data_IF_449248002489
#
_entry.id   IF_449248002489
#
_cell.length_a   1.000
_cell.length_b   1.000
_cell.length_c   1.000
_cell.angle_alpha   90.00
_cell.angle_beta   90.00
_cell.angle_gamma   90.00
#
_symmetry.space_group_name_H-M   'P 1'
#
loop_
_entity.id
_entity.type
_entity.pdbx_description
1 polymer ?
#
# COMPACT_ATOMS: atom_id res chain seq x y z
N UNK A 1 43.70 7.05 -12.66
CA UNK A 1 43.21 8.39 -12.58
C UNK A 1 41.82 8.41 -11.39
N UNK A 2 42.49 8.78 -10.70
CA UNK A 2 41.54 8.40 -8.56
C UNK A 2 40.76 8.84 -8.48
N UNK A 3 39.77 7.63 -7.60
CA UNK A 3 39.07 7.59 -7.24
C UNK A 3 38.37 8.51 -6.42
N UNK A 4 37.92 9.62 -6.45
CA UNK A 4 37.71 10.73 -4.92
C UNK A 4 36.35 9.78 -4.15
N UNK A 5 37.01 9.11 -3.64
CA UNK A 5 36.25 8.90 -2.33
C UNK A 5 36.47 9.68 -1.36
N UNK A 6 34.75 10.46 -1.60
CA UNK A 6 34.52 12.16 -0.25
C UNK A 6 33.70 11.28 1.18
N UNK A 7 34.99 10.60 1.84
CA UNK A 7 33.84 10.19 3.45
C UNK A 7 33.41 11.51 3.94
N UNK A 8 32.52 11.15 4.55
CA UNK A 8 31.33 11.63 5.06
C UNK A 8 29.96 10.62 5.73
N UNK A 9 30.69 10.89 6.75
CA UNK A 9 30.01 10.18 8.31
C UNK A 9 29.82 8.30 8.11
N UNK A 10 30.43 8.06 9.09
CA UNK A 10 31.16 6.51 8.80
C UNK A 10 29.94 5.10 8.49
N UNK A 11 28.82 5.88 8.04
CA UNK A 11 27.88 4.45 8.16
C UNK A 11 27.43 4.60 6.19
N UNK A 12 27.80 5.54 5.49
CA UNK A 12 27.19 6.04 4.00
C UNK A 12 28.75 6.13 2.95
N UNK A 13 28.77 5.23 2.19
CA UNK A 13 29.15 5.31 0.77
C UNK A 13 28.83 5.47 -0.50
N UNK A 14 29.06 6.72 -0.93
CA UNK A 14 28.91 7.31 -2.56
C UNK A 14 29.61 7.32 -3.47
N UNK A 15 29.42 6.54 -4.65
CA UNK A 15 30.21 6.34 -5.46
C UNK A 15 28.95 6.14 -7.13
N UNK A 16 29.87 6.75 -8.10
CA UNK A 16 29.08 6.59 -9.29
C UNK A 16 29.60 4.96 -9.81
N UNK A 17 28.86 3.98 -10.46
CA UNK A 17 28.40 2.26 -10.58
C UNK A 17 28.13 2.83 -12.13
N UNK A 18 28.77 1.99 -12.74
CA UNK A 18 29.02 1.43 -14.05
C UNK A 18 27.75 0.34 -14.47
N UNK A 19 27.06 0.49 -15.65
CA UNK A 19 26.23 -0.30 -15.39
C UNK A 19 27.13 -2.06 -15.90
N UNK A 20 28.51 -1.99 -16.36
CA UNK A 20 29.45 -3.22 -16.36
C UNK A 20 29.61 -3.53 -14.87
N UNK A 21 29.70 -2.80 -14.01
CA UNK A 21 29.75 -3.10 -12.56
C UNK A 21 28.83 -3.56 -11.91
N UNK A 22 27.53 -2.87 -12.07
CA UNK A 22 26.32 -3.47 -11.31
C UNK A 22 26.36 -4.99 -11.71
N UNK A 23 26.29 -5.25 -13.11
CA UNK A 23 25.97 -6.72 -13.55
C UNK A 23 27.22 -7.97 -12.98
N UNK A 24 28.10 -7.31 -12.30
CA UNK A 24 28.92 -8.03 -11.60
C UNK A 24 28.77 -7.71 -10.46
N UNK A 25 27.69 -7.19 -9.63
CA UNK A 25 27.79 -6.78 -8.21
C UNK A 25 27.63 -8.20 -6.99
N UNK A 26 28.59 -9.08 -6.85
CA UNK A 26 28.34 -10.34 -6.02
C UNK A 26 27.37 -9.75 -4.78
N UNK A 27 26.99 -10.57 -3.96
CA UNK A 27 26.05 -10.48 -2.92
C UNK A 27 25.01 -9.43 -2.95
N UNK A 28 24.55 -9.31 -3.98
CA UNK A 28 23.27 -8.16 -4.25
C UNK A 28 22.28 -9.11 -3.82
N UNK A 29 20.94 -9.07 -3.05
CA UNK A 29 19.92 -9.46 -3.25
C UNK A 29 18.70 -8.77 -3.03
N UNK A 30 17.58 -9.39 -3.31
CA UNK A 30 16.04 -8.79 -3.14
C UNK A 30 15.43 -8.84 -2.51
N UNK A 31 15.24 -8.27 -1.57
CA UNK A 31 14.65 -8.54 0.17
C UNK A 31 13.26 -8.77 -0.11
N UNK A 32 13.10 -9.29 0.68
CA UNK A 32 11.40 -9.92 0.70
C UNK A 32 10.20 -8.85 0.73
N UNK A 33 10.87 -7.68 1.51
CA UNK A 33 10.26 -6.78 1.68
C UNK A 33 9.85 -5.72 -0.03
N UNK A 34 10.85 -6.13 -0.35
CA UNK A 34 10.73 -5.72 -1.81
C UNK A 34 9.13 -5.69 -2.80
N UNK A 35 8.75 -4.98 -3.75
CA UNK A 35 7.56 -5.03 -4.53
C UNK A 35 8.17 -6.02 -5.59
N UNK A 36 7.00 -6.97 -6.42
CA UNK A 36 7.44 -7.61 -7.36
C UNK A 36 7.74 -6.14 -8.88
N UNK A 37 8.33 -7.26 -9.82
CA UNK A 37 9.16 -6.33 -10.76
C UNK A 37 7.78 -6.19 -11.28
N UNK A 38 7.45 -4.62 -11.86
CA UNK A 38 6.22 -3.91 -12.76
C UNK A 38 6.46 -2.88 -13.54
N UNK A 39 7.85 -2.72 -14.03
CA UNK A 39 7.82 -2.47 -14.97
C UNK A 39 7.32 -3.08 -16.29
N UNK A 40 6.95 -2.17 -17.51
CA UNK A 40 6.04 -2.69 -18.85
C UNK A 40 7.26 -2.36 -19.84
N UNK A 41 6.68 -3.23 -20.86
CA UNK A 41 7.14 -2.87 -22.55
C UNK A 41 7.52 -1.79 -22.34
N UNK A 42 6.74 -0.91 -22.38
CA UNK A 42 7.11 0.50 -22.75
C UNK A 42 8.07 1.43 -21.72
N UNK A 43 8.70 0.82 -20.46
CA UNK A 43 9.65 1.39 -20.24
C UNK A 43 10.83 1.00 -20.55
N UNK A 44 10.88 -0.35 -21.25
CA UNK A 44 12.16 -1.39 -21.60
C UNK A 44 12.46 -0.57 -22.83
N UNK A 45 11.25 0.03 -23.80
CA UNK A 45 11.74 1.19 -25.35
C UNK A 45 11.78 2.10 -24.83
N UNK A 46 11.86 2.59 -24.03
CA UNK A 46 12.12 4.13 -23.16
C UNK A 46 13.46 4.32 -22.92
N UNK A 47 13.86 2.97 -21.92
CA UNK A 47 15.06 2.66 -22.05
C UNK A 47 16.21 2.47 -22.76
N UNK A 48 15.66 1.57 -23.38
CA UNK A 48 17.11 1.49 -24.73
C UNK A 48 16.87 2.40 -25.90
N UNK A 49 15.93 3.32 -25.66
CA UNK A 49 15.49 4.81 -26.84
C UNK A 49 16.31 5.85 -26.00
N UNK A 50 16.40 5.98 -25.04
CA UNK A 50 17.21 6.71 -24.23
C UNK A 50 19.06 6.67 -23.83
N UNK A 51 19.28 5.26 -24.08
CA UNK A 51 20.44 4.78 -24.13
C UNK A 51 21.19 5.40 -25.71
N UNK A 52 20.14 4.72 -26.51
CA UNK A 52 20.37 5.47 -27.91
C UNK A 52 20.36 6.77 -28.31
N UNK A 53 19.54 7.52 -27.50
CA UNK A 53 19.79 9.56 -27.66
C UNK A 53 20.87 9.92 -27.17
N UNK A 54 21.34 8.84 -25.51
CA UNK A 54 22.76 9.64 -24.73
C UNK A 54 23.76 9.28 -25.80
N UNK A 55 23.50 8.19 -26.65
CA UNK A 55 24.96 7.91 -27.22
C UNK A 55 26.02 8.56 -27.92
N UNK A 56 27.16 8.57 -27.15
CA UNK A 56 28.35 9.74 -27.92
C UNK A 56 28.53 10.99 -26.83
N UNK A 57 27.49 10.98 -25.48
CA UNK A 57 27.88 12.15 -24.97
C UNK A 57 28.68 11.13 -23.55
N UNK A 58 29.02 11.80 -22.51
CA UNK A 58 30.27 11.65 -22.09
C UNK A 58 29.39 10.33 -21.13
N UNK A 59 28.19 10.41 -20.39
CA UNK A 59 27.69 9.50 -19.44
C UNK A 59 25.84 9.98 -19.40
N UNK A 60 25.35 8.71 -19.05
CA UNK A 60 23.94 8.89 -18.95
C UNK A 60 23.62 8.15 -17.57
N UNK A 61 23.07 8.97 -16.55
CA UNK A 61 22.49 8.47 -15.77
C UNK A 61 21.64 7.99 -15.41
N UNK A 62 21.38 6.59 -15.41
CA UNK A 62 19.90 5.96 -15.31
C UNK A 62 19.30 5.95 -14.04
N UNK A 63 19.63 6.71 -12.70
CA UNK A 63 19.29 7.29 -11.57
C UNK A 63 19.98 6.67 -10.46
N UNK A 64 19.20 6.21 -9.36
CA UNK A 64 20.17 5.49 -8.22
C UNK A 64 20.07 4.26 -7.80
N UNK A 65 20.99 3.26 -7.12
CA UNK A 65 20.87 2.17 -6.61
C UNK A 65 21.29 2.52 -4.93
N UNK A 66 20.40 2.58 -4.27
CA UNK A 66 20.42 2.23 -2.90
C UNK A 66 19.99 0.91 -2.42
N UNK A 67 21.69 0.06 -1.64
CA UNK A 67 21.78 -0.94 -0.81
C UNK A 67 21.57 -0.73 0.36
N UNK A 68 21.11 -1.15 1.67
CA UNK A 68 21.28 -1.39 2.67
C UNK A 68 22.15 -2.25 2.76
N UNK A 69 23.22 -2.61 4.11
CA UNK A 69 24.26 -3.77 4.04
C UNK A 69 24.44 -3.80 5.69
N UNK A 70 23.93 -4.91 6.31
CA UNK A 70 24.54 -4.86 7.81
C UNK A 70 25.79 -4.82 7.89
N UNK A 71 26.37 -4.36 9.25
CA UNK A 71 27.98 -4.77 9.38
C UNK A 71 28.21 -6.35 9.57
N UNK A 72 27.23 -6.81 10.38
CA UNK A 72 27.74 -8.62 10.23
C UNK A 72 27.30 -9.28 8.82
N UNK A 73 26.42 -8.85 7.88
CA UNK A 73 26.00 -9.53 6.63
C UNK A 73 27.16 -8.88 5.34
N UNK A 74 27.03 -10.44 4.73
CA UNK A 74 27.72 -9.39 2.95
C UNK A 74 26.51 -9.41 2.16
N UNK A 75 25.67 -9.33 2.49
CA UNK A 75 24.00 -9.42 1.94
C UNK A 75 24.12 -7.97 1.21
N UNK A 76 24.17 -7.30 0.36
CA UNK A 76 23.57 -5.83 -0.20
C UNK A 76 22.61 -6.40 -0.84
N UNK A 77 21.50 -5.66 0.47
CA UNK A 77 20.25 -5.82 0.36
C UNK A 77 19.16 -4.47 -0.49
N UNK A 78 19.00 -5.08 -1.84
CA UNK A 78 18.24 -3.45 -2.27
C UNK A 78 17.43 -2.64 -1.93
N UNK A 79 17.54 -1.43 -1.57
CA UNK A 79 16.44 -0.20 -1.16
C UNK A 79 15.43 -0.01 -1.88
N UNK A 80 16.22 0.99 -3.37
CA UNK A 80 16.13 1.46 -4.43
C UNK A 80 16.63 1.07 -5.77
N UNK A 81 15.58 0.85 -6.90
CA UNK A 81 16.77 0.58 -7.68
C UNK A 81 16.13 -0.83 -8.25
N UNK A 82 15.67 -1.51 -7.82
CA UNK A 82 14.92 -2.89 -8.10
C UNK A 82 14.55 -3.25 -9.74
N UNK A 83 13.61 -1.97 -9.97
CA UNK A 83 12.89 -2.59 -11.24
C UNK A 83 14.29 -1.77 -12.30
N UNK A 84 15.04 -1.38 -11.83
CA UNK A 84 16.29 -0.84 -12.90
C UNK A 84 17.34 -1.89 -12.92
N UNK A 85 17.60 -2.18 -11.82
CA UNK A 85 18.73 -3.43 -11.95
C UNK A 85 18.16 -4.30 -12.87
N UNK A 86 17.29 -5.29 -12.44
CA UNK A 86 16.45 -6.35 -13.20
C UNK A 86 16.26 -5.76 -14.31
N UNK A 87 15.82 -4.85 -15.12
CA UNK A 87 15.92 -4.17 -16.85
C UNK A 87 17.18 -4.17 -16.96
N UNK A 88 17.98 -4.07 -16.57
CA UNK A 88 19.24 -3.86 -16.84
C UNK A 88 20.09 -5.31 -17.12
N UNK A 89 19.85 -6.56 -16.45
CA UNK A 89 19.89 -7.48 -16.53
C UNK A 89 19.48 -8.07 -17.56
N UNK A 90 17.78 -8.17 -18.09
CA UNK A 90 17.16 -8.05 -19.02
C UNK A 90 18.30 -7.90 -20.29
N UNK A 91 18.33 -6.61 -19.92
CA UNK A 91 18.61 -5.87 -21.85
C UNK A 91 20.34 -6.84 -21.94
N UNK A 92 21.08 -6.74 -20.84
CA UNK A 92 22.56 -7.66 -21.43
C UNK A 92 21.76 -9.19 -21.62
N UNK A 93 21.16 -10.17 -20.47
CA UNK A 93 21.00 -11.32 -20.98
C UNK A 93 20.34 -10.94 -22.82
N UNK A 94 19.98 -9.93 -23.08
CA UNK A 94 19.22 -9.65 -24.84
C UNK A 94 20.23 -9.86 -25.71
N UNK A 95 21.37 -8.60 -24.75
CA UNK A 95 22.89 -8.28 -25.93
C UNK A 95 23.25 -9.75 -26.17
N UNK A 96 23.97 -10.75 -25.04
CA UNK A 96 24.23 -11.57 -25.50
C UNK A 96 23.73 -12.54 -26.29
N UNK A 97 22.69 -12.89 -26.28
CA UNK A 97 21.85 -13.74 -28.07
C UNK A 97 21.37 -12.92 -28.89
N UNK A 98 21.63 -11.87 -28.75
CA UNK A 98 20.88 -11.09 -30.65
C UNK A 98 22.28 -10.02 -30.84
N UNK A 99 22.94 -9.73 -30.28
CA UNK A 99 24.16 -8.40 -30.66
C UNK A 99 25.48 -9.50 -31.12
N UNK A 100 25.87 -9.81 -32.24
CA UNK A 100 27.04 -10.08 -32.96
C UNK A 100 28.33 -9.28 -32.46
N UNK A 101 28.92 -10.00 -31.55
CA UNK A 101 30.12 -8.71 -31.41
C UNK A 101 31.26 -9.43 -32.14
N UNK A 102 31.85 -8.24 -33.16
CA UNK A 102 33.55 -8.43 -33.54
C UNK A 102 34.51 -8.00 -33.30
N UNK A 103 34.26 -6.92 -32.40
CA UNK A 103 35.73 -6.28 -31.29
C UNK A 103 36.08 -7.53 -30.56
N UNK A 104 37.36 -8.18 -30.62
CA UNK A 104 37.96 -8.95 -29.46
C UNK A 104 37.82 -8.66 -28.53
N UNK A 105 37.60 -6.88 -28.11
CA UNK A 105 38.03 -6.39 -26.93
C UNK A 105 36.74 -6.32 -25.67
N UNK A 106 35.49 -6.03 -26.62
CA UNK A 106 34.30 -5.93 -26.12
C UNK A 106 34.04 -7.65 -26.03
N UNK A 107 34.30 -8.48 -27.14
CA UNK A 107 33.73 -9.42 -26.58
C UNK A 107 34.32 -9.94 -25.36
N UNK A 108 35.74 -10.09 -25.01
CA UNK A 108 35.94 -10.24 -23.63
C UNK A 108 35.43 -9.77 -22.63
N UNK A 109 34.90 -8.67 -22.27
CA UNK A 109 34.31 -7.84 -20.92
C UNK A 109 32.72 -8.79 -21.05
N UNK A 110 31.97 -8.59 -22.07
CA UNK A 110 30.72 -9.15 -22.00
C UNK A 110 30.90 -10.19 -21.80
N UNK A 111 31.91 -11.39 -22.12
CA UNK A 111 31.99 -12.59 -21.67
C UNK A 111 32.74 -13.07 -19.90
N UNK A 112 33.58 -11.83 -19.52
CA UNK A 112 33.55 -11.69 -18.39
C UNK A 112 32.35 -11.51 -17.09
N UNK A 113 31.74 -10.23 -17.84
CA UNK A 113 30.34 -9.84 -17.54
C UNK A 113 29.32 -11.14 -17.15
N UNK A 114 29.38 -12.11 -18.66
CA UNK A 114 28.12 -12.88 -18.36
C UNK A 114 29.13 -14.64 -17.17
N UNK A 115 30.36 -14.36 -17.24
CA UNK A 115 30.51 -15.11 -16.10
C UNK A 115 30.16 -14.89 -14.64
N UNK A 116 30.43 -13.44 -14.40
CA UNK A 116 30.26 -13.19 -12.87
C UNK A 116 28.41 -12.61 -12.75
N UNK A 117 27.32 -12.63 -13.72
CA UNK A 117 26.46 -11.94 -13.93
C UNK A 117 25.70 -12.18 -12.56
N UNK A 118 25.05 -11.10 -11.68
CA UNK A 118 24.48 -11.47 -10.84
C UNK A 118 22.80 -12.15 -11.08
N UNK A 119 22.60 -13.28 -10.26
CA UNK A 119 21.16 -13.84 -10.65
C UNK A 119 20.57 -13.57 -9.41
N UNK A 120 19.19 -13.06 -9.53
CA UNK A 120 18.28 -13.20 -8.58
C UNK A 120 16.93 -14.68 -8.91
N UNK A 121 16.51 -15.29 -7.95
CA UNK A 121 15.35 -16.28 -7.71
C UNK A 121 14.28 -15.34 -7.50
N UNK A 122 13.61 -15.42 -8.68
CA UNK A 122 11.79 -14.84 -8.33
C UNK A 122 10.79 -15.91 -8.26
N UNK A 123 9.97 -15.90 -7.41
CA UNK A 123 9.01 -16.68 -6.82
C UNK A 123 7.46 -16.08 -7.25
N UNK A 124 7.14 -14.86 -7.96
CA UNK A 124 6.20 -14.29 -8.16
C UNK A 124 6.07 -13.85 -9.25
N UNK A 125 4.89 -14.40 -9.44
CA UNK A 125 3.90 -14.56 -10.24
C UNK A 125 3.96 -13.28 -11.34
N UNK A 126 3.45 -12.54 -11.40
CA UNK A 126 3.37 -11.00 -11.84
C UNK A 126 5.01 -10.69 -12.02
N UNK A 127 6.07 -11.15 -11.40
CA UNK A 127 7.53 -10.61 -11.90
C UNK A 127 8.06 -11.82 -12.74
N UNK A 128 7.19 -12.79 -12.70
CA UNK A 128 7.85 -13.75 -13.85
C UNK A 128 7.04 -13.84 -15.08
N UNK A 129 5.86 -13.13 -14.96
CA UNK A 129 5.26 -12.43 -16.41
C UNK A 129 5.67 -11.33 -16.78
N UNK A 130 6.27 -10.63 -16.03
CA UNK A 130 6.79 -9.10 -17.05
C UNK A 130 8.12 -9.24 -17.09
N UNK A 131 9.18 -10.07 -16.30
CA UNK A 131 10.65 -10.68 -17.05
C UNK A 131 10.21 -10.93 -18.63
N UNK A 132 9.24 -12.45 -18.89
CA UNK A 132 9.27 -12.56 -19.98
C UNK A 132 9.15 -11.90 -20.84
N UNK A 133 7.93 -10.94 -20.65
CA UNK A 133 7.40 -10.14 -21.70
C UNK A 133 8.57 -8.70 -22.06
N UNK A 134 9.08 -8.33 -21.11
CA UNK A 134 9.74 -7.28 -20.98
C UNK A 134 11.35 -7.85 -21.95
N UNK A 135 11.36 -9.02 -21.86
CA UNK A 135 12.37 -9.60 -22.12
C UNK A 135 13.01 -10.35 -23.87
N UNK A 136 11.63 -10.93 -24.10
CA UNK A 136 10.88 -10.45 -25.74
C UNK A 136 11.31 -9.23 -26.36
N UNK A 137 10.73 -7.93 -25.47
CA UNK A 137 10.58 -6.23 -26.28
C UNK A 137 11.94 -6.19 -26.47
N UNK A 138 12.89 -6.63 -25.17
CA UNK A 138 14.07 -6.11 -24.65
C UNK A 138 15.22 -6.40 -26.21
N UNK A 139 14.86 -8.21 -26.21
CA UNK A 139 15.71 -9.00 -27.38
C UNK A 139 15.06 -8.58 -28.87
N UNK A 140 14.01 -8.32 -29.19
CA UNK A 140 13.62 -7.83 -30.66
C UNK A 140 14.06 -5.97 -30.54
N UNK A 141 14.29 -5.66 -29.83
CA UNK A 141 14.68 -3.95 -29.95
C UNK A 141 16.06 -3.89 -29.69
N UNK A 142 16.89 -4.58 -28.88
CA UNK A 142 18.48 -4.61 -29.40
C UNK A 142 19.09 -5.34 -30.32
N UNK A 143 18.40 -6.43 -31.28
CA UNK A 143 18.51 -6.64 -32.14
C UNK A 143 18.57 -6.07 -33.13
N UNK A 144 18.61 -4.49 -33.30
CA UNK A 144 18.59 -3.67 -34.50
C UNK A 144 19.66 -2.42 -33.35
N UNK A 145 20.37 -3.09 -32.63
CA UNK A 145 21.47 -1.79 -32.17
C UNK A 145 22.54 -2.63 -33.06
N UNK A 146 23.83 -1.52 -32.43
CA UNK A 146 25.47 -1.85 -32.55
C UNK A 146 25.87 -2.42 -31.85
N UNK A 147 27.60 -2.26 -31.88
CA UNK A 147 28.61 -2.80 -30.82
C UNK A 147 28.54 -1.15 -30.03
N UNK A 148 28.46 -0.01 -30.35
CA UNK A 148 28.26 0.91 -30.03
C UNK A 148 27.26 1.38 -29.17
N UNK A 149 26.36 1.00 -29.25
CA UNK A 149 25.39 0.67 -27.99
C UNK A 149 25.27 -0.42 -26.79
N UNK A 150 26.31 -1.35 -26.96
CA UNK A 150 27.20 -2.22 -25.75
C UNK A 150 27.83 -1.39 -25.16
N UNK A 151 29.12 -1.15 -26.09
CA UNK A 151 30.01 -0.36 -25.19
C UNK A 151 28.80 1.36 -24.10
N UNK A 152 28.65 1.95 -24.73
CA UNK A 152 27.73 3.03 -24.09
C UNK A 152 26.85 2.65 -22.98
N UNK A 153 25.97 1.60 -23.42
CA UNK A 153 25.40 0.82 -22.20
C UNK A 153 26.24 0.42 -21.39
N UNK A 154 27.16 -0.55 -21.20
CA UNK A 154 28.23 -1.29 -19.95
C UNK A 154 28.70 -0.24 -19.41
N UNK A 155 29.18 1.21 -20.18
CA UNK A 155 30.72 1.26 -19.77
C UNK A 155 30.01 3.16 -19.32
N UNK A 156 29.07 3.57 -19.70
CA UNK A 156 28.50 5.07 -19.95
C UNK A 156 27.15 5.13 -19.65
N UNK A 157 26.62 4.27 -19.09
CA UNK A 157 25.43 4.05 -18.44
C UNK A 157 26.02 3.68 -16.78
N UNK A 158 25.18 4.61 -16.16
CA UNK A 158 25.88 5.41 -14.86
C UNK A 158 24.74 5.18 -13.40
N UNK A 159 24.77 4.49 -12.30
CA UNK A 159 24.31 5.08 -11.38
C UNK A 159 25.03 5.78 -10.67
N UNK A 160 24.47 6.83 -9.73
CA UNK A 160 24.78 6.72 -8.31
C UNK A 160 24.06 5.85 -7.60
N UNK A 161 25.54 5.18 -6.65
CA UNK A 161 25.46 3.96 -5.58
C UNK A 161 25.46 4.80 -4.69
N UNK A 162 24.33 4.23 -3.72
CA UNK A 162 24.76 4.80 -2.20
C UNK A 162 24.60 2.85 -1.23
N UNK A 163 25.43 2.80 0.01
CA UNK A 163 25.50 1.99 0.81
C UNK A 163 25.31 2.60 1.70
N UNK A 164 24.24 2.24 2.56
CA UNK A 164 24.00 2.54 4.04
C UNK A 164 24.07 1.51 5.15
N UNK A 165 24.74 1.87 6.11
CA UNK A 165 25.09 0.85 7.38
C UNK A 165 23.24 -0.04 7.97
N UNK A 166 22.90 1.37 8.35
CA UNK A 166 21.48 1.07 8.88
C UNK A 166 20.27 1.28 8.11
N UNK A 167 19.48 -0.05 7.89
CA UNK A 167 18.12 -0.30 7.19
C UNK A 167 17.02 1.10 7.17
N UNK A 168 17.09 1.80 8.57
CA UNK A 168 16.06 2.98 8.74
C UNK A 168 16.35 3.97 7.93
N UNK A 169 17.85 4.52 7.64
CA UNK A 169 18.25 5.54 7.04
C UNK A 169 18.68 5.06 5.70
N UNK A 170 18.17 4.07 5.18
CA UNK A 170 18.52 3.47 3.64
C UNK A 170 16.94 3.70 3.20
N UNK A 171 16.03 3.41 3.78
CA UNK A 171 14.45 3.45 3.67
C UNK A 171 14.30 5.24 3.45
N UNK A 172 14.47 6.09 4.91
CA UNK A 172 14.65 7.14 5.29
C UNK A 172 15.18 7.66 3.46
N UNK A 173 16.07 7.54 3.51
CA UNK A 173 16.92 8.09 1.99
C UNK A 173 16.05 7.77 0.89
N UNK A 174 15.44 6.85 0.83
CA UNK A 174 14.04 6.59 -0.06
C UNK A 174 12.89 6.78 -0.49
N UNK A 175 12.56 7.20 0.94
CA UNK A 175 11.26 8.11 0.80
C UNK A 175 11.55 9.46 0.36
N UNK A 176 13.05 10.07 0.73
CA UNK A 176 13.06 11.41 0.24
C UNK A 176 13.61 11.60 -1.06
N UNK A 177 14.24 10.15 -1.47
CA UNK A 177 14.12 10.40 -3.18
C UNK A 177 13.17 10.34 -4.23
N UNK A 178 11.98 9.28 -3.51
CA UNK A 178 11.24 9.34 -4.06
C UNK A 178 9.81 10.47 -4.11
N UNK A 179 10.13 11.61 -3.25
CA UNK A 179 9.65 12.80 -3.32
C UNK A 179 9.71 13.21 -4.49
N UNK A 180 10.84 12.91 -5.59
CA UNK A 180 10.81 13.69 -7.09
C UNK A 180 10.87 13.04 -8.34
N UNK A 181 10.67 11.75 -7.96
CA UNK A 181 9.90 10.94 -9.25
C UNK A 181 8.64 10.48 -9.10
N UNK A 182 8.55 9.34 -10.01
CA UNK A 182 6.95 8.47 -10.16
C UNK A 182 6.63 8.37 -8.32
N UNK A 183 5.33 8.93 -8.28
CA UNK A 183 5.10 8.66 -6.46
C UNK A 183 4.68 7.40 -6.09
N UNK A 184 5.16 7.10 -4.95
CA UNK A 184 4.48 5.56 -4.83
C UNK A 184 3.59 5.65 -3.69
N UNK A 185 2.28 5.27 -4.26
CA UNK A 185 1.10 4.91 -3.67
C UNK A 185 1.43 4.88 -1.80
N UNK A 186 0.46 5.79 -1.37
CA UNK A 186 0.63 5.73 0.26
C UNK A 186 0.78 4.38 1.14
N UNK A 187 -0.15 3.50 0.36
CA UNK A 187 -0.19 2.03 1.29
C UNK A 187 1.30 1.43 0.46
N UNK A 188 2.14 1.82 0.01
CA UNK A 188 3.51 0.99 -0.09
C UNK A 188 4.40 1.77 0.38
N UNK A 189 4.16 3.43 0.76
CA UNK A 189 5.02 3.93 1.96
C UNK A 189 4.82 3.54 2.93
N UNK A 190 3.62 3.17 3.63
CA UNK A 190 3.47 2.52 4.79
C UNK A 190 3.77 0.76 5.02
N UNK A 191 3.86 0.05 3.97
CA UNK A 191 4.14 -1.14 3.89
C UNK A 191 5.94 -1.05 4.21
N UNK A 192 6.53 0.19 3.72
CA UNK A 192 7.93 0.04 3.86
C UNK A 192 8.55 0.62 5.06
N UNK A 193 7.11 1.41 6.33
CA UNK A 193 7.84 1.70 7.09
C UNK A 193 7.40 0.75 8.31
N UNK A 194 6.47 0.29 7.96
CA UNK A 194 5.85 -1.22 8.83
C UNK A 194 6.88 -2.21 8.73
N UNK A 195 7.85 -2.49 7.65
CA UNK A 195 8.36 -3.23 7.80
C UNK A 195 10.19 -3.38 8.54
N UNK A 196 9.98 -1.98 8.86
CA UNK A 196 11.20 -1.22 9.35
C UNK A 196 11.05 -1.82 11.32
N UNK A 197 9.59 -1.82 11.52
CA UNK A 197 8.83 -1.63 12.76
C UNK A 197 9.08 -2.85 13.65
N UNK A 198 9.55 -4.05 12.35
CA UNK A 198 8.87 -5.10 13.22
C UNK A 198 10.32 -5.45 14.11
N UNK A 199 10.30 -6.70 15.03
CA UNK A 199 10.92 -6.82 16.10
C UNK A 199 11.64 -7.96 15.93
N UNK A 200 12.70 -8.19 16.18
CA UNK A 200 13.95 -9.61 15.78
C UNK A 200 13.03 -10.58 16.32
N UNK A 201 12.02 -10.66 17.25
CA UNK A 201 10.94 -11.86 17.35
C UNK A 201 10.08 -12.00 16.62
N UNK A 202 9.61 -11.37 15.89
CA UNK A 202 8.28 -11.03 15.03
C UNK A 202 9.18 -11.72 13.42
N UNK A 203 10.40 -11.21 13.33
CA UNK A 203 11.20 -11.92 12.01
C UNK A 203 10.76 -13.00 11.27
N UNK A 204 10.41 -13.79 11.77
CA UNK A 204 10.05 -15.02 11.41
C UNK A 204 8.93 -14.87 10.24
N UNK A 205 7.68 -14.08 11.47
CA UNK A 205 6.28 -13.62 10.97
C UNK A 205 6.57 -12.84 9.42
N UNK A 206 7.32 -12.03 9.26
CA UNK A 206 7.81 -11.11 8.36
C UNK A 206 7.58 -11.64 6.81
N UNK A 207 8.09 -12.53 6.62
CA UNK A 207 7.96 -12.84 5.09
C UNK A 207 6.25 -13.87 5.26
N UNK A 208 5.81 -14.14 5.99
CA UNK A 208 4.16 -14.58 5.79
C UNK A 208 3.47 -13.73 5.77
N UNK A 209 3.35 -12.46 6.52
CA UNK A 209 2.24 -11.24 6.30
C UNK A 209 3.01 -10.12 5.40
N UNK A 210 3.68 -10.27 4.40
CA UNK A 210 4.39 -9.99 3.68
C UNK A 210 3.80 -10.81 2.15
N UNK A 211 3.73 -11.53 2.27
CA UNK A 211 3.51 -12.91 0.59
C UNK A 211 1.85 -12.38 1.22
N UNK A 212 1.33 -12.11 2.37
CA UNK A 212 -0.15 -12.21 2.95
C UNK A 212 -0.76 -10.62 2.06
N UNK A 213 -0.21 -9.59 2.38
CA UNK A 213 0.04 -8.40 1.90
C UNK A 213 0.01 -8.56 0.06
N UNK A 214 1.37 -8.83 -0.13
CA UNK A 214 1.33 -9.18 -1.73
C UNK A 214 0.24 -9.92 -2.32
N UNK A 215 -0.15 -10.69 -1.98
CA UNK A 215 -1.84 -11.26 -2.42
C UNK A 215 -2.98 -10.59 -2.82
N UNK A 216 -2.40 -9.83 -2.26
CA UNK A 216 -3.69 -8.46 -2.16
C UNK A 216 -3.48 -7.24 -3.49
N UNK A 217 -4.35 -7.28 -4.73
CA UNK A 217 -4.24 -6.13 -5.75
C UNK A 217 -3.90 -5.14 -5.22
N UNK A 218 -2.53 -4.21 -5.88
CA UNK A 218 -2.59 -3.47 -5.35
C UNK A 218 -3.41 -1.67 -5.26
N UNK A 219 -4.56 -2.19 -6.47
CA UNK A 219 -5.78 -1.22 -7.14
C UNK A 219 -6.70 -1.30 -5.50
N UNK A 220 -6.93 -2.34 -4.69
CA UNK A 220 -8.02 -2.93 -4.04
C UNK A 220 -6.99 -2.34 -2.43
N UNK A 221 -6.23 -2.14 -2.29
CA UNK A 221 -5.66 -1.82 -1.12
C UNK A 221 -5.52 -0.12 -1.08
N UNK A 222 -5.37 0.27 -2.26
CA UNK A 222 -5.07 1.79 -2.52
C UNK A 222 -6.30 2.30 -1.93
N UNK A 223 -7.74 1.07 -2.80
CA UNK A 223 -8.96 1.68 -2.41
C UNK A 223 -9.46 1.53 -0.87
N UNK A 224 -9.03 0.51 -0.13
CA UNK A 224 -8.88 0.53 1.28
C UNK A 224 -8.28 1.59 2.20
N UNK A 225 -7.40 2.00 1.87
CA UNK A 225 -6.38 3.02 2.53
C UNK A 225 -7.21 4.02 2.35
N UNK A 226 -7.58 4.55 0.64
CA UNK A 226 -8.00 5.88 0.69
C UNK A 226 -9.64 6.60 0.96
N UNK A 227 -10.41 5.45 0.56
CA UNK A 227 -12.05 5.11 0.40
C UNK A 227 -12.45 4.92 1.30
N UNK A 228 -12.12 4.20 2.41
CA UNK A 228 -12.17 3.88 3.69
C UNK A 228 -11.45 4.15 5.13
N UNK A 229 -10.31 2.95 5.28
CA UNK A 229 -9.75 3.32 6.38
C UNK A 229 -9.11 5.18 6.96
N UNK A 230 -8.45 5.42 5.57
CA UNK A 230 -8.66 6.57 5.86
C UNK A 230 -9.85 7.54 6.48
N UNK A 231 -10.85 7.43 6.12
CA UNK A 231 -11.61 8.61 6.14
C UNK A 231 -12.59 8.05 7.32
N UNK A 232 -12.34 6.78 7.69
CA UNK A 232 -13.02 6.38 8.95
C UNK A 232 -12.16 7.32 10.32
N UNK A 233 -10.90 7.17 9.97
CA UNK A 233 -10.07 7.69 10.64
C UNK A 233 -9.98 8.95 11.03
N UNK A 234 -10.27 9.67 9.90
CA UNK A 234 -10.06 10.82 10.15
C UNK A 234 -11.55 11.78 10.53
N UNK A 235 -12.84 11.11 9.88
CA UNK A 235 -13.70 11.65 10.26
C UNK A 235 -14.21 11.24 11.89
N UNK A 236 -13.67 9.78 12.67
CA UNK A 236 -13.34 10.08 13.52
C UNK A 236 -13.09 10.82 14.60
N UNK A 237 -11.74 11.62 13.91
CA UNK A 237 -11.44 12.62 14.46
C UNK A 237 -11.17 13.78 14.56
N UNK A 238 -12.68 14.31 13.79
CA UNK A 238 -13.32 15.43 13.24
C UNK A 238 -12.81 16.34 12.15
N UNK A 239 -11.53 15.28 11.51
CA UNK A 239 -10.70 16.13 10.59
C UNK A 239 -11.12 15.65 9.18
N UNK A 240 -10.94 16.89 8.24
CA UNK A 240 -11.50 16.32 6.68
C UNK A 240 -10.41 15.02 5.99
N UNK A 241 -11.37 14.77 5.29
CA UNK A 241 -11.28 13.18 4.55
C UNK A 241 -10.73 13.10 3.14
N UNK A 242 -10.84 14.37 2.46
CA UNK A 242 -10.27 14.50 1.00
C UNK A 242 -9.72 13.87 0.47
N UNK A 243 -8.79 14.01 1.03
CA UNK A 243 -7.16 13.02 0.10
C UNK A 243 -6.43 12.46 0.80
N UNK A 244 -5.90 11.65 0.32
CA UNK A 244 -4.74 10.44 1.25
C UNK A 244 -3.88 10.42 0.48
N UNK A 245 -2.54 11.39 0.79
CA UNK A 245 -1.58 11.44 0.09
C UNK A 245 -0.35 11.27 1.11
N UNK A 246 0.93 11.15 0.69
CA UNK A 246 1.79 11.18 0.97
C UNK A 246 2.01 12.12 2.72
N UNK A 247 1.20 13.44 2.81
CA UNK A 247 1.33 14.17 3.80
C UNK A 247 0.82 13.73 5.19
N UNK A 248 -0.33 12.65 4.70
CA UNK A 248 -1.33 12.07 5.41
C UNK A 248 -1.24 10.71 5.91
N UNK A 249 0.21 9.67 5.80
CA UNK A 249 0.42 8.69 5.98
C UNK A 249 0.81 8.47 7.66
N UNK A 250 0.84 10.04 8.45
CA UNK A 250 1.34 9.83 9.36
C UNK A 250 -0.34 9.27 10.39
N UNK A 251 -0.98 8.92 10.17
CA UNK A 251 -2.49 9.00 10.72
C UNK A 251 -2.42 7.19 10.63
N UNK A 252 -1.42 6.76 10.08
CA UNK A 252 -1.30 5.15 10.23
C UNK A 252 0.15 4.69 10.64
N UNK A 253 0.90 5.82 10.93
CA UNK A 253 2.12 5.61 11.90
C UNK A 253 1.95 5.69 13.28
N UNK A 254 2.52 4.47 13.96
CA UNK A 254 2.14 4.42 15.67
C UNK A 254 2.82 3.85 16.41
N UNK A 255 2.54 3.37 17.40
CA UNK A 255 3.76 3.17 18.57
C UNK A 255 4.21 1.40 18.28
N UNK A 256 5.72 1.61 18.71
CA UNK A 256 6.29 -0.07 18.75
C UNK A 256 6.31 -0.26 19.98
N UNK A 257 5.70 -1.27 20.68
CA UNK A 257 5.25 -2.09 22.10
C UNK A 257 6.80 -1.93 22.86
N UNK A 258 7.82 -2.54 21.58
CA UNK A 258 9.07 -2.61 22.73
C UNK A 258 10.23 -1.60 22.80
N UNK A 259 9.68 -0.24 21.96
CA UNK A 259 10.69 0.78 22.01
C UNK A 259 9.68 2.17 22.61
N UNK A 260 8.31 1.91 22.50
CA UNK A 260 7.60 3.14 23.46
C UNK A 260 7.62 3.59 24.93
N UNK A 261 8.43 4.43 25.51
CA UNK A 261 8.97 4.36 26.49
C UNK A 261 7.45 4.56 27.88
N UNK A 262 7.82 4.48 28.84
CA UNK A 262 6.64 4.49 29.99
C UNK A 262 5.32 5.24 29.62
N UNK A 263 4.74 5.06 28.74
CA UNK A 263 3.58 5.95 28.60
C UNK A 263 2.29 4.98 28.85
N UNK A 264 1.32 5.72 29.98
CA UNK A 264 0.53 4.83 30.45
C UNK A 264 -0.85 4.13 29.61
N UNK A 265 -1.12 5.20 28.42
CA UNK A 265 -1.49 4.84 27.66
C UNK A 265 -1.41 3.91 26.82
N UNK A 266 0.12 3.25 26.95
CA UNK A 266 0.49 2.02 26.17
C UNK A 266 0.62 0.85 26.61
N UNK A 267 0.03 0.94 28.25
CA UNK A 267 0.15 -0.18 29.02
C UNK A 267 -0.94 -1.31 28.45
N UNK A 268 -1.88 -0.86 28.28
CA UNK A 268 -2.92 -1.36 28.02
C UNK A 268 -2.51 -2.30 26.77
N UNK A 269 -2.02 -1.62 25.58
CA UNK A 269 -1.49 -1.85 24.20
C UNK A 269 -0.41 -3.19 24.66
N UNK A 270 0.61 -2.57 25.33
CA UNK A 270 1.65 -3.47 26.08
C UNK A 270 0.79 -4.98 26.04
N UNK A 271 -0.05 -4.83 27.19
CA UNK A 271 -0.49 -6.06 27.79
C UNK A 271 -1.20 -6.76 27.12
N UNK A 272 -2.30 -6.11 26.05
CA UNK A 272 -3.03 -6.75 25.08
C UNK A 272 -2.46 -7.51 23.99
N UNK A 273 -0.53 -6.65 23.25
CA UNK A 273 -0.01 -7.43 22.68
C UNK A 273 0.18 -8.67 23.10
N UNK A 274 0.93 -8.42 24.10
CA UNK A 274 1.88 -9.62 25.00
C UNK A 274 0.34 -11.17 25.33
N UNK A 275 -0.38 -10.84 25.79
CA UNK A 275 -1.30 -11.98 26.06
C UNK A 275 -2.28 -12.25 24.69
N UNK A 276 -2.48 -11.52 23.87
CA UNK A 276 -2.75 -12.43 22.94
C UNK A 276 -1.81 -13.18 21.86
N UNK A 277 -0.84 -13.07 22.26
CA UNK A 277 0.54 -13.86 21.60
C UNK A 277 0.49 -15.33 22.63
N UNK A 278 0.55 -15.00 23.69
CA UNK A 278 0.72 -16.03 24.66
C UNK A 278 -0.29 -16.97 24.73
N UNK A 279 -1.64 -16.45 24.23
CA UNK A 279 -3.10 -17.20 24.66
C UNK A 279 -3.14 -17.96 23.35
N UNK A 280 -2.43 -17.54 22.33
CA UNK A 280 -2.52 -17.98 20.72
C UNK A 280 -1.73 -19.87 21.50
N UNK A 281 -0.16 -19.14 21.88
CA UNK A 281 0.42 -20.17 22.15
C UNK A 281 0.30 -21.48 23.28
N UNK A 282 -0.14 -20.82 23.88
CA UNK A 282 -1.06 -21.49 25.21
C UNK A 282 -1.44 -23.37 24.87
N UNK A 283 -1.00 -24.38 25.35
CA UNK A 283 -1.14 -25.56 25.47
C UNK A 283 -2.64 -26.07 24.86
N UNK A 284 -3.68 -25.11 25.56
CA UNK A 284 -5.09 -24.81 25.42
C UNK A 284 -5.31 -24.71 23.70
N UNK A 285 -4.60 -23.85 23.32
CA UNK A 285 -5.30 -23.32 22.13
C UNK A 285 -4.57 -24.87 20.88
N UNK A 286 -3.57 -25.57 21.39
CA UNK A 286 -3.08 -26.65 20.44
C UNK A 286 -3.66 -27.92 20.14
N UNK A 287 -4.92 -28.16 21.12
CA UNK A 287 -5.87 -29.06 21.51
C UNK A 287 -6.90 -28.78 20.86
N UNK A 288 -7.64 -27.69 21.18
CA UNK A 288 -9.30 -26.85 20.41
C UNK A 288 -8.58 -26.24 18.98
N UNK A 289 -7.50 -25.98 18.67
CA UNK A 289 -7.04 -24.94 17.45
C UNK A 289 -7.87 -24.17 17.36
N UNK A 290 -8.40 -23.44 19.04
CA UNK A 290 -9.18 -21.83 18.60
C UNK A 290 -7.88 -20.56 18.42
N UNK A 291 -7.78 -19.79 17.30
CA UNK A 291 -6.80 -18.75 17.32
C UNK A 291 -7.99 -17.34 17.69
N UNK A 292 -7.41 -16.81 18.41
CA UNK A 292 -7.82 -15.41 19.28
C UNK A 292 -6.97 -14.08 17.80
N UNK A 293 -7.23 -13.00 16.78
CA UNK A 293 -6.89 -12.20 16.50
C UNK A 293 -7.05 -10.80 17.67
N UNK A 294 -5.71 -10.32 16.91
CA UNK A 294 -5.38 -8.89 18.09
C UNK A 294 -7.06 -8.01 17.90
N UNK A 295 -7.58 -7.39 19.13
CA UNK A 295 -8.64 -6.93 19.27
C UNK A 295 -9.00 -5.32 18.64
N UNK A 296 -8.27 -5.57 16.85
CA UNK A 296 -8.31 -3.75 16.89
C UNK A 296 -9.20 -3.35 16.42
N UNK A 297 -9.11 -2.09 17.02
CA UNK A 297 -10.08 -0.96 17.06
C UNK A 297 -9.44 0.54 15.81
N UNK A 298 -10.39 0.64 14.59
CA UNK A 298 -10.46 1.98 13.67
C UNK A 298 -10.03 2.81 14.49
N UNK A 299 -10.43 3.25 15.32
CA UNK A 299 -10.08 4.68 16.18
C UNK A 299 -9.10 4.47 17.04
N UNK A 300 -7.96 3.33 17.54
CA UNK A 300 -7.16 2.93 18.15
C UNK A 300 -5.94 3.60 17.72
N UNK A 301 -5.04 3.94 18.73
CA UNK A 301 -3.94 3.90 18.29
C UNK A 301 -3.11 3.06 17.17
N UNK A 302 -2.13 2.72 16.55
CA UNK A 302 -1.68 2.33 15.29
C UNK A 302 -0.72 1.40 16.29
N UNK A 303 -0.61 0.01 15.87
CA UNK A 303 0.65 -0.49 16.59
C UNK A 303 1.52 -1.14 15.15
N UNK A 304 3.20 -0.58 15.12
CA UNK A 304 3.92 -0.79 14.32
C UNK A 304 4.48 -2.30 14.05
N UNK A 305 5.33 -2.59 13.19
CA UNK A 305 5.27 -3.93 12.75
C UNK A 305 4.55 -5.38 12.37
N UNK A 306 4.62 -5.97 12.69
CA UNK A 306 3.20 -7.21 12.25
C UNK A 306 1.70 -7.02 12.76
N UNK A 307 1.31 -6.04 13.68
CA UNK A 307 0.58 -5.60 13.85
C UNK A 307 0.10 -5.07 12.91
N UNK A 308 0.28 -3.73 12.37
CA UNK A 308 -0.27 -3.41 10.76
C UNK A 308 -0.78 -4.08 10.04
N UNK A 309 0.27 -4.88 9.71
CA UNK A 309 -0.18 -6.11 8.71
C UNK A 309 -1.67 -6.67 9.20
N UNK A 310 -1.39 -7.21 10.27
CA UNK A 310 -2.61 -7.93 10.64
C UNK A 310 -3.79 -7.35 10.83
N UNK A 311 -2.99 -6.20 11.55
CA UNK A 311 -4.42 -5.19 11.06
C UNK A 311 -5.08 -4.71 9.78
N UNK A 312 -4.49 -4.34 8.57
CA UNK A 312 -4.72 -4.47 7.24
C UNK A 312 -5.52 -5.54 6.88
N UNK A 313 -5.23 -6.96 7.18
CA UNK A 313 -5.37 -8.39 7.15
C UNK A 313 -7.26 -8.57 7.55
N UNK A 314 -7.12 -8.11 9.01
CA UNK A 314 -8.19 -8.44 9.68
C UNK A 314 -9.50 -7.30 8.97
N UNK A 315 -9.23 -5.70 8.97
CA UNK A 315 -9.89 -4.74 8.52
C UNK A 315 -10.50 -5.24 7.13
N UNK A 316 -9.64 -5.79 5.82
CA UNK A 316 -10.35 -6.46 4.55
C UNK A 316 -10.92 -7.51 4.86
N UNK A 317 -11.28 -8.23 6.10
CA UNK A 317 -12.14 -9.36 5.77
C UNK A 317 -13.61 -8.20 6.59
N UNK A 318 -13.16 -7.49 7.59
CA UNK A 318 -14.53 -6.74 8.01
C UNK A 318 -15.19 -6.16 6.68
N UNK A 319 -14.40 -5.02 5.91
CA UNK A 319 -15.32 -4.68 4.74
C UNK A 319 -15.62 -6.00 3.93
N UNK A 320 -14.99 -7.13 3.76
CA UNK A 320 -15.83 -7.96 2.91
C UNK A 320 -17.44 -8.22 3.51
N UNK A 321 -17.24 -8.67 4.65
CA UNK A 321 -18.39 -9.07 5.32
C UNK A 321 -19.19 -7.90 5.63
N UNK A 322 -19.12 -6.95 5.48
CA UNK A 322 -19.72 -5.73 6.16
C UNK A 322 -20.63 -4.74 4.68
N UNK A 323 -20.00 -5.05 2.95
CA UNK A 323 -19.69 -4.45 2.01
C UNK A 323 -20.43 -5.38 1.02
N UNK A 324 -19.84 -6.47 0.83
CA UNK A 324 -19.95 -7.29 -0.08
C UNK A 324 -20.97 -8.37 0.38
N UNK A 325 -20.71 -8.59 1.37
CA UNK A 325 -21.52 -10.01 2.13
C UNK A 325 -22.56 -9.89 3.28
N UNK A 326 -23.24 -8.43 3.40
CA UNK A 326 -23.73 -8.12 4.45
C UNK A 326 -25.01 -8.81 4.27
N UNK A 327 -26.25 -9.20 3.35
CA UNK A 327 -26.90 -9.56 3.17
C UNK A 327 -27.06 -10.52 3.42
N UNK A 328 -26.28 -11.50 3.61
CA UNK A 328 -26.61 -12.78 4.34
C UNK A 328 -25.95 -12.83 5.54
N UNK A 329 -26.25 -11.99 6.22
CA UNK A 329 -26.22 -11.94 7.90
C UNK A 329 -27.96 -12.14 8.07
N UNK A 330 -28.10 -13.18 8.75
CA UNK A 330 -28.88 -13.75 9.93
C UNK A 330 -29.49 -12.68 10.42
N UNK A 331 -28.92 -11.97 11.16
CA UNK A 331 -29.92 -10.54 11.63
C UNK A 331 -30.20 -9.56 11.34
N UNK A 332 -30.23 -9.22 9.83
CA UNK A 332 -30.63 -8.47 9.29
C UNK A 332 -32.30 -8.26 9.23
N UNK A 333 -32.89 -7.47 9.39
CA UNK A 333 -34.42 -7.40 8.63
C UNK A 333 -34.56 -7.32 7.46
N UNK A 334 -35.91 -7.70 6.70
CA UNK A 334 -35.70 -7.64 5.31
C UNK A 334 -36.06 -6.09 5.18
N UNK A 335 -36.30 -4.92 6.43
CA UNK A 335 -36.10 -3.86 5.55
C UNK A 335 -34.40 -3.35 5.76
N UNK A 336 -33.47 -3.86 6.17
CA UNK A 336 -32.31 -3.71 6.17
C UNK A 336 -31.57 -4.56 5.06
N UNK A 337 -32.32 -5.14 4.74
CA UNK A 337 -32.01 -5.64 3.20
C UNK A 337 -32.38 -5.34 2.11
N UNK A 338 -33.33 -4.20 2.05
CA UNK A 338 -33.94 -3.63 1.16
C UNK A 338 -32.77 -2.54 1.15
N UNK A 339 -32.67 -1.78 1.70
CA UNK A 339 -31.59 -0.32 1.90
C UNK A 339 -30.52 -0.91 1.03
N UNK A 340 -29.86 -2.27 1.42
CA UNK A 340 -28.87 -2.46 0.90
C UNK A 340 -28.68 -3.13 -0.78
N UNK A 341 -30.21 -3.48 -1.00
CA UNK A 341 -30.57 -3.87 -2.60
C UNK A 341 -30.83 -2.75 -2.92
N UNK A 342 -31.94 -1.33 -2.87
CA UNK A 342 -31.76 -0.37 -3.59
C UNK A 342 -30.49 0.47 -3.50
N UNK A 343 -29.60 0.94 -2.96
CA UNK A 343 -28.61 1.47 -2.90
C UNK A 343 -27.18 0.93 -3.88
N UNK A 344 -28.28 -0.33 -4.35
CA UNK A 344 -26.75 -0.65 -5.48
C UNK A 344 -27.79 -1.07 -7.20
N UNK A 345 -28.88 -1.03 -6.83
CA UNK A 345 -30.13 -0.89 -8.15
C UNK A 345 -30.86 0.23 -8.57
N UNK A 346 -31.12 1.25 -7.92
CA UNK A 346 -31.83 2.54 -7.79
C UNK A 346 -31.12 2.99 -9.94
N UNK A 347 -32.47 3.98 -10.63
CA UNK A 347 -32.24 4.70 -11.61
C UNK A 347 -30.54 5.95 -11.31
N UNK A 348 -29.45 5.71 -11.87
CA UNK A 348 -28.29 6.53 -11.21
C UNK A 348 -27.24 5.92 -9.99
N UNK A 349 -27.43 4.79 -9.56
CA UNK A 349 -27.11 4.71 -8.78
C UNK A 349 -25.09 4.65 -8.89
N UNK A 350 -24.89 4.32 -9.95
CA UNK A 350 -23.30 4.51 -10.61
C UNK A 350 -22.93 5.84 -10.97
N UNK A 351 -23.63 6.75 -10.62
CA UNK A 351 -23.32 7.90 -10.25
C UNK A 351 -22.18 8.94 -9.78
N UNK A 352 -21.45 9.29 -9.75
CA UNK A 352 -20.06 9.61 -8.87
C UNK A 352 -20.36 9.98 -7.70
N UNK A 353 -21.66 11.14 -7.69
CA UNK A 353 -22.15 11.52 -6.15
C UNK A 353 -22.81 10.31 -5.36
N UNK A 354 -23.33 9.65 -6.30
CA UNK A 354 -24.06 8.75 -5.59
C UNK A 354 -22.81 7.26 -5.41
N UNK A 355 -21.97 7.48 -5.50
CA UNK A 355 -20.75 6.86 -5.06
C UNK A 355 -20.23 6.77 -3.84
N UNK A 356 -20.24 8.32 -3.74
CA UNK A 356 -19.73 8.97 -2.33
C UNK A 356 -20.44 8.97 -1.56
N UNK A 357 -21.53 9.32 -1.23
CA UNK A 357 -22.55 8.99 -0.47
C UNK A 357 -22.68 7.65 -0.27
N UNK A 358 -22.79 6.50 -0.97
CA UNK A 358 -22.53 5.14 -0.91
C UNK A 358 -21.50 4.77 -0.09
N UNK A 359 -20.29 5.27 -0.46
CA UNK A 359 -19.01 5.18 0.45
C UNK A 359 -18.89 5.44 1.91
N UNK A 360 -19.77 7.04 2.04
CA UNK A 360 -20.01 7.73 3.33
C UNK A 360 -20.89 6.50 4.46
N UNK A 361 -22.27 6.00 3.70
CA UNK A 361 -22.54 4.54 4.44
C UNK A 361 -21.70 3.52 4.71
N UNK A 362 -20.90 2.97 4.08
CA UNK A 362 -20.33 2.10 4.08
C UNK A 362 -18.84 2.04 4.81
N UNK A 363 -18.94 3.59 5.23
CA UNK A 363 -17.62 3.82 6.17
C UNK A 363 -18.29 3.68 7.36
N UNK A 364 -19.33 4.48 7.59
CA UNK A 364 -20.27 4.55 9.02
C UNK A 364 -20.61 2.94 9.72
N UNK A 365 -21.55 2.73 8.71
CA UNK A 365 -21.51 0.99 8.50
C UNK A 365 -20.44 0.15 9.42
N UNK A 366 -18.96 0.49 8.63
CA UNK A 366 -17.77 -0.46 9.04
C UNK A 366 -17.38 -0.05 10.46
N UNK A 367 -17.39 1.84 10.91
CA UNK A 367 -16.94 1.68 12.01
C UNK A 367 -18.06 1.27 13.12
N UNK A 368 -19.09 1.79 13.12
CA UNK A 368 -20.31 0.94 13.54
C UNK A 368 -20.14 -0.46 14.34
N UNK A 369 -19.85 -1.59 13.00
CA UNK A 369 -19.89 -2.94 13.43
C UNK A 369 -18.52 -2.99 13.69
N UNK A 370 -17.28 -2.16 13.74
CA UNK A 370 -15.77 -2.39 14.07
C UNK A 370 -16.65 -2.15 15.79
N UNK A 371 -16.88 -1.53 16.39
CA UNK A 371 -17.25 -0.98 17.68
C UNK A 371 -18.25 -1.58 18.88
N UNK A 372 -19.17 -1.88 17.83
CA UNK A 372 -20.48 -2.54 18.54
C UNK A 372 -21.10 -3.68 17.76
N UNK A 373 -20.42 -4.17 17.36
CA UNK A 373 -20.23 -5.63 16.53
C UNK A 373 -22.09 -5.40 15.62
N UNK A 374 -22.78 -6.37 15.46
CA UNK A 374 -24.07 -6.37 15.27
C UNK A 374 -25.54 -6.57 16.07
N UNK A 375 -24.90 -5.99 16.81
CA UNK A 375 -25.73 -5.69 17.97
C UNK A 375 -26.57 -4.27 17.52
N UNK A 376 -28.12 -4.18 17.79
CA UNK A 376 -28.75 -3.22 17.17
C UNK A 376 -28.60 -3.16 16.10
N UNK A 377 -28.12 -3.56 14.91
CA UNK A 377 -27.71 -3.54 13.62
C UNK A 377 -28.93 -3.00 12.73
N UNK A 378 -29.98 -3.54 12.54
CA UNK A 378 -31.29 -2.98 11.76
C UNK A 378 -31.05 -1.28 12.14
N UNK A 379 -31.27 -0.82 13.44
CA UNK A 379 -31.27 0.71 13.76
C UNK A 379 -30.35 0.93 13.38
N UNK A 380 -28.79 0.58 13.44
CA UNK A 380 -27.79 1.29 12.81
C UNK A 380 -27.68 1.93 11.01
N UNK A 381 -28.46 0.67 10.93
CA UNK A 381 -28.44 0.52 9.53
C UNK A 381 -29.31 1.97 8.55
N UNK A 382 -30.13 2.03 9.25
CA UNK A 382 -31.58 2.67 9.10
C UNK A 382 -31.13 4.25 9.35
N UNK A 383 -30.95 4.41 10.61
CA UNK A 383 -29.90 5.53 11.18
C UNK A 383 -28.82 6.01 9.69
N UNK A 384 -28.00 4.95 9.86
CA UNK A 384 -26.97 5.58 8.52
C UNK A 384 -27.22 6.08 7.69
N UNK A 385 -28.30 4.84 7.16
CA UNK A 385 -29.19 5.45 5.76
C UNK A 385 -29.54 6.95 5.33
N UNK A 386 -30.51 6.80 6.33
CA UNK A 386 -31.19 8.36 6.58
C UNK A 386 -30.51 9.31 6.86
N UNK A 387 -29.32 9.18 7.63
CA UNK A 387 -28.13 9.68 7.39
C UNK A 387 -27.47 10.05 6.12
N UNK A 388 -27.01 9.94 5.64
CA UNK A 388 -25.85 9.68 4.55
C UNK A 388 -26.58 9.88 3.18
N UNK A 389 -27.91 8.90 2.78
CA UNK A 389 -28.61 9.45 2.00
C UNK A 389 -29.25 10.76 1.88
N UNK A 390 -30.23 11.51 3.01
CA UNK A 390 -29.98 12.90 2.94
C UNK A 390 -29.41 13.51 2.25
N UNK A 391 -28.12 13.98 2.11
CA UNK A 391 -27.14 14.81 0.86
C UNK A 391 -27.84 13.98 -0.45
N UNK A 392 -28.22 12.70 -0.96
CA UNK A 392 -28.71 12.85 -2.16
C UNK A 392 -30.03 13.01 -2.65
N UNK A 393 -30.85 13.58 -1.86
CA UNK A 393 -31.57 14.41 -1.83
C UNK A 393 -31.44 16.00 -1.58
N UNK A 394 -31.21 16.16 -0.81
CA UNK A 394 -30.70 17.92 -0.84
C UNK A 394 -30.38 18.14 -2.13
N UNK A 395 -28.95 17.37 -2.82
CA UNK A 395 -28.38 18.34 -3.59
C UNK A 395 -28.80 17.56 -4.99
N UNK A 396 -28.38 18.39 -5.98
CA UNK A 396 -28.22 18.00 -7.54
C UNK A 396 -27.65 16.91 -7.69
N UNK A 397 -25.91 17.65 -7.29
CA UNK A 397 -25.10 17.21 -7.87
C UNK A 397 -24.07 17.42 -6.59
N UNK A 398 -23.02 15.97 -6.37
CA UNK A 398 -22.80 15.79 -5.32
C UNK A 398 -21.28 15.97 -5.76
N UNK A 399 -20.32 16.58 -5.09
CA UNK A 399 -19.12 16.66 -5.22
C UNK A 399 -18.26 16.10 -3.80
N UNK A 400 -17.07 15.30 -3.80
CA UNK A 400 -16.77 14.30 -2.66
C UNK A 400 -16.50 15.94 -1.08
N UNK A 401 -16.18 17.43 -1.72
CA UNK A 401 -16.28 18.48 -0.53
C UNK A 401 -17.12 18.04 0.15
N UNK A 402 -18.46 18.31 -0.42
CA UNK A 402 -19.50 18.51 -0.23
C UNK A 402 -19.94 17.34 0.97
N UNK A 403 -19.60 16.16 0.71
CA UNK A 403 -19.69 14.66 1.43
C UNK A 403 -18.82 15.14 2.64
N UNK A 404 -17.38 15.22 3.02
CA UNK A 404 -16.80 15.69 3.77
C UNK A 404 -17.02 16.85 4.64
N UNK A 405 -17.62 18.38 4.05
CA UNK A 405 -18.36 19.05 4.87
C UNK A 405 -19.49 18.54 6.01
N UNK A 406 -20.21 17.95 5.32
CA UNK A 406 -21.44 16.90 5.90
C UNK A 406 -20.91 16.56 7.25
N UNK A 407 -20.37 15.78 7.21
CA UNK A 407 -19.69 14.58 8.19
C UNK A 407 -19.22 15.33 9.40
N UNK A 408 -18.24 16.89 8.72
CA UNK A 408 -17.42 17.46 10.08
C UNK A 408 -18.69 18.42 10.51
N UNK A 409 -20.09 18.65 9.88
CA UNK A 409 -20.88 19.48 10.30
C UNK A 409 -21.97 18.51 11.63
N UNK A 410 -22.09 17.49 11.06
CA UNK A 410 -22.77 16.20 11.56
C UNK A 410 -22.66 15.22 11.89
N UNK A 411 -21.20 14.87 12.41
CA UNK A 411 -20.21 13.52 12.60
C UNK A 411 -20.59 12.47 13.29
N UNK A 412 -21.61 11.67 12.64
CA UNK A 412 -21.92 10.20 13.18
C UNK A 412 -20.68 9.82 14.20
N UNK A 413 -19.68 9.48 13.07
CA UNK A 413 -18.37 9.09 13.27
C UNK A 413 -17.93 9.45 14.49
N UNK A 414 -17.79 10.96 15.10
CA UNK A 414 -17.67 10.95 17.02
C UNK A 414 -18.65 10.25 17.49
N UNK A 415 -20.37 10.36 17.48
CA UNK A 415 -21.30 10.30 17.93
C UNK A 415 -20.85 8.34 18.34
N UNK A 416 -20.03 7.90 17.24
CA UNK A 416 -20.14 6.40 17.53
C UNK A 416 -18.72 5.97 18.77
N UNK A 417 -17.00 6.74 17.88
CA UNK A 417 -16.18 6.92 19.14
C UNK A 417 -16.53 7.41 20.28
N UNK A 418 -17.72 7.78 20.67
CA UNK A 418 -17.29 8.27 22.17
C UNK A 418 -18.63 8.18 22.90
N UNK A 419 -19.31 6.97 22.49
CA UNK A 419 -20.42 6.50 23.35
C UNK A 419 -20.36 5.27 23.26
N UNK A 420 -20.79 4.60 24.67
CA UNK A 420 -20.65 3.06 25.04
C UNK A 420 -21.16 2.16 24.63
N UNK A 421 -22.43 2.24 24.25
CA UNK A 421 -23.91 1.62 24.17
C UNK A 421 -24.19 1.73 22.77
N UNK A 422 -24.52 1.14 21.70
CA UNK A 422 -25.57 1.56 20.48
C UNK A 422 -26.89 1.99 20.49
N UNK A 423 -27.21 2.21 22.18
CA UNK A 423 -28.33 2.98 21.72
C UNK A 423 -27.74 4.55 22.10
N UNK A 424 -27.06 4.92 22.92
CA UNK A 424 -26.18 6.05 23.26
C UNK A 424 -26.38 6.51 21.41
N UNK A 425 -24.80 6.06 20.89
CA UNK A 425 -24.93 5.83 19.69
C UNK A 425 -25.45 6.65 18.69
N UNK A 426 -26.37 6.01 18.70
CA UNK A 426 -27.58 6.07 17.52
C UNK A 426 -28.30 7.14 18.39
N UNK A 427 -28.36 7.67 19.78
CA UNK A 427 -29.48 8.61 20.00
C UNK A 427 -29.43 10.02 19.35
N UNK A 428 -29.06 10.25 18.77
CA UNK A 428 -28.62 11.42 17.86
C UNK A 428 -30.02 11.73 16.73
N UNK A 429 -30.75 12.69 17.14
CA UNK A 429 -32.27 13.25 16.46
C UNK A 429 -31.62 13.20 14.93
N UNK A 430 -32.19 12.84 14.28
CA UNK A 430 -31.80 13.11 12.71
C UNK A 430 -33.07 14.04 12.50
N UNK A 431 -32.00 15.54 11.93
CA UNK A 431 -32.91 16.69 11.32
C UNK A 431 -33.98 16.43 9.89
N UNK A 432 -35.34 16.56 9.73
CA UNK A 432 -35.75 16.31 8.88
C UNK A 432 -36.71 17.06 7.86
N UNK A 433 -35.95 18.52 8.78
CA UNK A 433 -36.59 19.67 8.06
C UNK A 433 -35.29 20.08 6.84
N UNK A 434 -35.13 19.18 5.38
CA UNK A 434 -34.10 19.70 5.14
C UNK A 434 -35.08 20.00 3.79
N UNK A 435 -34.35 20.94 2.70
CA UNK A 435 -34.47 21.20 1.21
C UNK A 435 -34.25 20.10 0.55
N UNK A 436 -35.60 19.79 -0.25
CA UNK A 436 -35.19 19.11 -1.59
C UNK A 436 -34.60 19.23 -2.55
N UNK A 437 -32.86 19.61 -3.13
CA UNK A 437 -32.72 19.51 -4.44
C UNK A 437 -32.81 18.44 -5.60
N UNK A 438 -33.27 16.97 -5.02
CA UNK A 438 -33.44 15.90 -6.14
C UNK A 438 -34.46 15.13 -5.46
N UNK A 439 -35.55 14.44 -6.61
CA UNK A 439 -36.54 13.34 -5.78
C UNK A 439 -35.74 11.39 -6.43
N UNK A 440 -35.35 11.05 -5.54
CA UNK A 440 -35.21 9.51 -5.96
C UNK A 440 -36.67 8.64 -5.26
N UNK A 441 -37.26 8.01 -6.72
CA UNK A 441 -38.31 7.65 -5.52
C UNK A 441 -38.43 6.69 -4.89
N UNK A 442 -37.11 5.57 -5.24
CA UNK A 442 -36.87 4.38 -4.22
C UNK A 442 -36.76 4.98 -3.18
N UNK A 443 -35.28 5.90 -2.70
CA UNK A 443 -34.46 6.37 -1.49
C UNK A 443 -35.82 7.18 -0.68
N UNK A 444 -36.67 7.99 -1.08
CA UNK A 444 -37.59 8.47 -0.83
C UNK A 444 -38.76 7.65 0.17
N UNK A 445 -38.94 6.73 -0.36
CA UNK A 445 -40.06 5.44 -0.27
C UNK A 445 -39.78 4.59 1.06
N UNK A 446 -38.00 4.55 0.86
CA UNK A 446 -37.31 3.69 2.19
C UNK A 446 -37.66 4.76 3.38
N UNK A 447 -36.82 6.01 3.04
CA UNK A 447 -37.13 6.95 4.54
C UNK A 447 -38.49 7.42 4.83
N UNK A 448 -39.31 7.45 4.16
CA UNK A 448 -41.19 7.61 4.66
C UNK A 448 -41.31 6.16 5.55
N UNK A 449 -41.14 5.09 4.81
CA UNK A 449 -41.87 3.58 5.59
C UNK A 449 -41.04 3.74 6.68
N UNK A 450 -39.65 4.44 6.71
CA UNK A 450 -39.24 4.34 8.03
C UNK A 450 -39.43 6.32 9.01
N UNK A 451 -40.49 6.23 8.76
CA UNK A 451 -40.46 7.80 9.39
C UNK A 451 -39.58 8.78 9.54
N UNK A 452 -38.53 9.00 8.96
CA UNK A 452 -37.51 9.69 8.49
C UNK A 452 -38.03 11.42 7.50
N UNK A 453 -38.91 10.99 6.55
CA UNK A 453 -39.40 11.75 6.18
C UNK A 453 -41.12 12.02 5.61
N UNK A 454 -41.51 13.17 5.85
CA UNK A 454 -43.04 12.92 5.49
C UNK A 454 -43.42 12.90 3.84
#
# INVERSE_FOLDING_TARGET
>A
MSHTTVETAENLRIQTLKISELLQLQDLTIPVYQRPYKWQEKHISQLIEDVNFFKGKSAYRLGTLVVHKDENEKELNIVDGQQRTISCILLFKAILETIKIEDPHLKKEVEAINKNLIDFEFSNETTAYNIKNNYAIAKRTVAKCDEDFVRFFLNHCELIYFEIGHISEAFQFFDSQNARGKDLEPHDLLKAYHLREYTEKDEKLKLDNVTVWEKHQSSDLAKLFSEYLFRIRSWSRGDSAQVFDKSKIYLFKGVTIEKIGDFKYADSLRILHHFTDEYNKSYHRQIDLGKKSYPFQLDAPIINGRRFFEMISYYKEVFDMCVENIKSNQKLTENSKNIFSTIKNYDGWERTGDTYVRTLFECALVFYVDKFGFNHINEAVEKIFAWSYRLRLEYYAIQFVSVDNYVLDNNLFADFKNNYSPQEALARPVDYNFSKGRTIEEIEGILKSLYYIS
#
